data_IF_709520182346
#
_entry.id   IF_709520182346
#
_cell.length_a   1.000
_cell.length_b   1.000
_cell.length_c   1.000
_cell.angle_alpha   90.00
_cell.angle_beta   90.00
_cell.angle_gamma   90.00
#
_symmetry.space_group_name_H-M   'P 1'
#
loop_
_entity.id
_entity.type
_entity.pdbx_description
1 polymer ?
#
# COMPACT_ATOMS: atom_id res chain seq x y z
N UNK A 1 -0.36 1.36 17.86
CA UNK A 1 0.09 1.12 15.88
C UNK A 1 1.00 -0.19 16.19
N UNK A 2 0.19 -0.72 15.61
CA UNK A 2 0.97 -2.10 14.79
C UNK A 2 1.42 -1.93 13.92
N UNK A 3 2.31 -3.28 13.79
CA UNK A 3 3.60 -2.89 12.78
C UNK A 3 2.58 -3.74 11.38
N UNK A 4 2.59 -3.27 10.27
CA UNK A 4 2.24 -4.07 9.54
C UNK A 4 3.27 -4.33 8.33
N UNK A 5 3.04 -5.78 8.06
CA UNK A 5 3.85 -6.40 7.07
C UNK A 5 3.21 -5.77 5.98
N UNK A 6 4.56 -5.78 4.82
CA UNK A 6 3.92 -5.58 3.29
C UNK A 6 2.89 -6.22 2.29
N UNK A 7 2.71 -7.70 3.41
CA UNK A 7 1.68 -8.31 2.48
C UNK A 7 0.22 -8.15 3.43
N UNK A 8 -0.08 -7.79 4.67
CA UNK A 8 -1.25 -6.79 5.01
C UNK A 8 -1.31 -5.41 4.68
N UNK A 9 -0.59 -4.57 4.29
CA UNK A 9 -0.53 -3.94 3.49
C UNK A 9 -1.54 -3.86 2.09
N UNK A 10 -0.75 -4.58 1.61
CA UNK A 10 -1.50 -5.22 -0.18
C UNK A 10 -2.64 -5.94 0.25
N UNK A 11 -3.48 -6.43 1.04
CA UNK A 11 -4.16 -7.21 1.40
C UNK A 11 -5.37 -6.34 1.75
N UNK A 12 -5.42 -4.92 2.22
CA UNK A 12 -5.68 -3.81 2.94
C UNK A 12 -6.46 -2.90 1.69
N UNK A 13 -5.13 -2.83 0.95
CA UNK A 13 -5.45 -2.18 -0.53
C UNK A 13 -6.45 -2.76 -1.54
N UNK A 14 -5.64 -4.25 -1.42
CA UNK A 14 -6.74 -5.30 -1.98
C UNK A 14 -8.26 -4.64 -1.69
N UNK A 15 -8.56 -4.89 -0.85
CA UNK A 15 -10.10 -4.81 -0.31
C UNK A 15 -10.57 -3.38 -0.58
N UNK A 16 -9.92 -2.99 -0.46
CA UNK A 16 -10.26 -1.12 -0.96
C UNK A 16 -10.43 -0.93 -2.27
N UNK A 17 -10.32 -2.19 -2.88
CA UNK A 17 -10.54 -1.86 -4.17
C UNK A 17 -9.12 -1.29 -5.20
N UNK A 18 -8.16 -1.67 -5.12
CA UNK A 18 -7.11 -0.90 -5.62
C UNK A 18 -6.00 -2.40 -6.10
N UNK A 19 -5.70 -2.42 -7.35
CA UNK A 19 -5.39 -3.41 -7.61
C UNK A 19 -3.73 -3.43 -8.34
N UNK A 20 -3.02 -4.37 -8.47
CA UNK A 20 -1.52 -3.98 -9.06
C UNK A 20 -1.56 -3.59 -10.45
N UNK A 21 -0.47 -2.50 -10.59
CA UNK A 21 -0.76 -2.32 -12.30
C UNK A 21 0.72 -2.76 -13.35
N UNK A 22 1.56 -2.69 -12.06
CA UNK A 22 3.29 -2.49 -12.66
C UNK A 22 3.97 -3.31 -10.80
N UNK A 23 5.06 -3.77 -11.20
CA UNK A 23 6.32 -4.37 -10.22
C UNK A 23 7.69 -4.06 -10.77
N UNK A 24 8.44 -3.45 -10.57
CA UNK A 24 9.89 -3.07 -10.70
C UNK A 24 10.64 -3.51 -9.82
N UNK A 25 11.16 -4.43 -9.30
CA UNK A 25 12.29 -4.84 -8.51
C UNK A 25 10.97 -5.48 -7.19
N UNK A 26 11.43 -4.87 -5.98
CA UNK A 26 10.76 -4.62 -4.92
C UNK A 26 9.77 -3.68 -4.59
N UNK A 27 9.56 -2.44 -5.76
CA UNK A 27 8.59 -1.47 -5.94
C UNK A 27 6.99 -1.97 -6.83
N UNK A 28 6.03 -2.32 -6.01
CA UNK A 28 5.20 -2.62 -6.57
C UNK A 28 3.87 -1.46 -6.76
N UNK A 29 3.34 -1.18 -8.14
CA UNK A 29 2.66 -0.29 -7.70
C UNK A 29 1.34 -0.72 -7.76
N UNK A 30 0.40 0.07 -7.33
CA UNK A 30 -1.12 0.09 -7.26
C UNK A 30 -2.06 1.37 -8.12
N UNK A 31 -3.28 1.07 -8.48
CA UNK A 31 -4.05 1.93 -9.17
C UNK A 31 -5.19 1.68 -8.54
N UNK A 32 -6.34 2.34 -8.57
CA UNK A 32 -7.46 2.39 -8.03
C UNK A 32 -8.47 2.95 -9.41
N UNK A 33 -9.26 2.05 -9.43
CA UNK A 33 -10.50 2.54 -10.73
C UNK A 33 -10.83 3.94 -10.49
N UNK A 34 -11.44 4.57 -9.66
CA UNK A 34 -12.22 5.50 -9.08
C UNK A 34 -11.39 6.79 -8.63
N UNK A 35 -10.14 6.80 -8.18
CA UNK A 35 -9.28 7.60 -7.52
C UNK A 35 -7.86 7.54 -7.97
N UNK A 36 -7.25 9.28 -8.43
CA UNK A 36 -6.52 9.32 -9.04
C UNK A 36 -5.22 9.06 -8.58
N UNK A 37 -4.20 8.63 -8.96
CA UNK A 37 -3.15 8.22 -8.39
C UNK A 37 -2.48 7.01 -8.62
N UNK A 38 -1.16 6.96 -8.06
CA UNK A 38 -0.50 5.39 -8.09
C UNK A 38 0.07 5.10 -6.66
N UNK A 39 -0.17 4.44 -6.00
CA UNK A 39 0.44 3.90 -4.82
C UNK A 39 1.42 2.64 -4.88
N UNK A 40 2.83 3.18 -4.22
CA UNK A 40 3.98 2.50 -4.26
C UNK A 40 3.95 1.71 -3.37
N UNK A 41 4.51 0.37 -3.02
CA UNK A 41 4.92 -0.28 -2.23
C UNK A 41 6.02 -1.27 -1.99
N UNK A 42 6.93 -0.88 -1.12
CA UNK A 42 7.83 -1.93 -1.39
C UNK A 42 7.44 -3.30 -1.03
N UNK A 43 7.76 -4.16 -1.06
CA UNK A 43 7.64 -5.67 -1.00
C UNK A 43 8.74 -6.46 -1.99
N UNK A 44 9.34 -7.39 -0.95
CA UNK A 44 8.71 -7.82 0.76
C UNK A 44 9.21 -7.24 1.56
N UNK A 45 8.82 -6.85 2.37
CA UNK A 45 8.50 -6.47 4.02
C UNK A 45 8.32 -6.95 5.14
N UNK A 46 8.89 -7.08 6.03
CA UNK A 46 8.19 -7.63 7.54
C UNK A 46 7.88 -6.65 8.19
N UNK A 47 8.14 -5.33 8.13
CA UNK A 47 7.83 -4.52 9.09
C UNK A 47 7.72 -3.14 8.07
N UNK A 48 6.62 -2.55 7.74
CA UNK A 48 6.77 -1.18 7.49
C UNK A 48 6.94 0.29 8.76
N UNK A 49 7.78 0.67 8.17
CA UNK A 49 7.67 2.15 8.49
C UNK A 49 6.43 2.71 8.65
N UNK A 50 6.00 3.50 9.92
CA UNK A 50 5.20 4.19 10.74
C UNK A 50 5.15 5.09 9.56
N UNK A 51 5.71 6.09 8.84
CA UNK A 51 5.66 7.21 8.29
C UNK A 51 5.39 6.79 6.46
N UNK A 52 5.98 5.17 6.39
CA UNK A 52 5.36 4.88 4.93
C UNK A 52 3.82 4.71 4.81
N UNK A 53 3.50 3.97 6.35
CA UNK A 53 2.36 3.43 5.98
C UNK A 53 1.54 4.96 5.87
N UNK A 54 1.61 6.45 7.12
CA UNK A 54 0.63 7.01 7.16
C UNK A 54 0.72 7.71 5.38
N UNK A 55 2.30 7.70 4.95
CA UNK A 55 1.92 8.18 3.59
C UNK A 55 1.04 7.49 2.50
N UNK A 56 0.50 6.13 2.86
CA UNK A 56 0.30 5.37 2.46
C UNK A 56 -1.23 5.66 2.16
N UNK A 57 -1.62 5.72 3.42
CA UNK A 57 -2.69 5.61 4.31
C UNK A 57 -3.52 7.36 3.77
N UNK A 58 -2.59 8.28 3.62
CA UNK A 58 -2.67 9.55 2.40
C UNK A 58 -3.31 9.50 1.39
N UNK A 59 -2.65 8.56 0.70
CA UNK A 59 -2.65 8.35 -0.80
C UNK A 59 -3.87 7.68 -0.90
N UNK A 60 -3.34 6.31 -0.48
CA UNK A 60 -5.04 5.23 -0.63
C UNK A 60 -5.70 5.62 -0.23
N UNK A 61 -6.19 6.53 0.90
CA UNK A 61 -7.75 7.07 1.48
C UNK A 61 -8.20 5.65 2.27
N UNK A 62 -7.01 5.19 2.91
CA UNK A 62 -7.16 4.00 4.17
C UNK A 62 -6.95 4.44 5.52
N UNK A 63 -7.35 3.47 6.18
CA UNK A 63 -6.64 3.50 7.74
C UNK A 63 -6.14 2.39 8.54
N UNK A 64 -4.82 2.75 8.52
CA UNK A 64 -4.11 1.47 9.66
C UNK A 64 -3.73 1.72 11.11
N UNK A 65 -4.35 0.93 11.87
CA UNK A 65 -4.47 1.09 13.44
C UNK A 65 -2.96 1.15 14.44
#
# INVERSE_FOLDING_TARGET
MKSYSSREVIQILQAAGWYEVRCAGDHHQFRHPARAGLVTIPHPRKDMPIRTLKSIERQAGVHFE
#
